data_IF_422745185616
#
_entry.id   IF_422745185616
#
_cell.length_a   1.000
_cell.length_b   1.000
_cell.length_c   1.000
_cell.angle_alpha   90.00
_cell.angle_beta   90.00
_cell.angle_gamma   90.00
#
_symmetry.space_group_name_H-M   'P 1'
#
loop_
_entity.id
_entity.type
_entity.pdbx_description
1 polymer ?
#
# COMPACT_ATOMS: atom_id res chain seq x y z
N UNK A 1 -13.13 -6.35 1.77
CA UNK A 1 -11.66 -5.73 1.69
C UNK A 1 -11.68 -4.44 2.37
N UNK A 2 -12.18 -3.79 2.61
CA UNK A 2 -12.28 -2.64 3.32
C UNK A 2 -12.42 -2.74 4.89
N UNK A 3 -12.87 -3.74 5.05
CA UNK A 3 -12.45 -3.90 6.77
C UNK A 3 -11.09 -4.84 6.85
N UNK A 4 -10.74 -5.45 5.84
CA UNK A 4 -9.17 -6.17 6.02
C UNK A 4 -8.22 -5.26 5.84
N UNK A 5 -8.40 -4.01 5.48
CA UNK A 5 -7.33 -3.05 5.17
C UNK A 5 -7.31 -2.16 6.51
N UNK A 6 -8.64 -1.85 6.94
CA UNK A 6 -9.28 -1.32 8.12
C UNK A 6 -8.53 -2.11 9.37
N UNK A 7 -8.10 -3.42 9.71
CA UNK A 7 -7.55 -4.22 10.65
C UNK A 7 -6.01 -4.39 10.34
N UNK A 8 -5.59 -4.29 9.04
CA UNK A 8 -4.08 -4.29 8.54
C UNK A 8 -3.66 -3.01 8.92
N UNK A 9 -4.28 -2.08 8.30
CA UNK A 9 -3.21 -0.77 8.33
C UNK A 9 -4.17 0.60 8.63
N UNK A 10 -4.95 0.55 9.64
CA UNK A 10 -6.00 1.76 10.41
C UNK A 10 -4.87 2.77 10.97
N UNK A 11 -3.58 2.01 12.15
CA UNK A 11 -2.80 3.16 12.62
C UNK A 11 -2.04 3.39 11.80
N UNK A 12 -1.33 3.18 10.72
CA UNK A 12 -0.76 3.49 9.24
C UNK A 12 -1.43 4.77 8.71
N UNK A 13 -2.78 4.79 8.64
CA UNK A 13 -3.37 4.98 7.50
C UNK A 13 -4.00 6.27 8.74
N UNK A 14 -3.75 6.67 10.08
CA UNK A 14 -4.31 7.52 10.65
C UNK A 14 -3.08 8.36 11.54
N UNK A 15 -1.77 7.96 10.25
CA UNK A 15 -0.63 9.18 10.54
C UNK A 15 -1.28 10.75 9.96
N UNK A 16 -1.44 9.86 8.53
CA UNK A 16 -1.97 11.66 8.29
C UNK A 16 -2.94 12.78 8.82
N UNK A 17 -2.63 13.78 8.71
CA UNK A 17 -2.89 14.85 9.45
C UNK A 17 -4.57 15.24 8.70
N UNK A 18 -4.60 15.09 6.86
CA UNK A 18 -5.26 15.55 6.55
C UNK A 18 -5.74 14.61 5.01
N UNK A 19 -6.86 14.48 4.50
CA UNK A 19 -7.72 13.76 3.53
C UNK A 19 -6.59 13.23 2.71
N UNK A 20 -5.24 14.30 1.95
CA UNK A 20 -4.46 13.97 0.98
C UNK A 20 -3.26 13.17 1.71
N UNK A 21 -2.81 13.34 2.78
CA UNK A 21 -1.77 12.17 3.81
C UNK A 21 -2.50 11.30 4.28
N UNK A 22 -3.59 10.91 4.75
CA UNK A 22 -4.66 9.50 4.72
C UNK A 22 -4.19 8.91 3.41
N UNK A 23 -4.32 9.81 2.15
CA UNK A 23 -4.29 8.76 0.79
C UNK A 23 -3.31 8.58 0.38
N UNK A 24 -2.14 9.46 1.46
CA UNK A 24 -0.96 8.93 0.76
C UNK A 24 -0.60 7.14 1.58
N UNK A 25 -0.62 7.49 2.50
CA UNK A 25 -0.51 6.58 3.80
C UNK A 25 -1.50 5.29 3.51
N UNK A 26 -2.56 5.09 2.72
CA UNK A 26 -3.47 4.13 2.29
C UNK A 26 -2.71 3.67 1.04
N UNK A 27 -2.52 4.51 0.03
CA UNK A 27 -1.29 4.20 -1.30
C UNK A 27 -0.31 3.47 -0.68
N UNK A 28 0.41 3.58 -0.28
CA UNK A 28 1.71 2.82 0.76
C UNK A 28 0.96 1.34 1.22
N UNK A 29 0.16 1.81 2.17
CA UNK A 29 -0.60 0.39 2.81
C UNK A 29 -1.19 -0.57 1.47
N UNK A 30 -1.98 -0.09 0.55
CA UNK A 30 -2.07 -0.71 -0.83
C UNK A 30 -0.91 -1.62 -1.75
N UNK A 31 -0.34 -0.65 -1.59
CA UNK A 31 1.29 -0.89 -2.37
C UNK A 31 1.80 -2.39 -1.49
N UNK A 32 2.16 -2.53 -0.27
CA UNK A 32 2.60 -3.20 0.39
C UNK A 32 1.75 -4.41 0.59
N UNK A 33 0.41 -4.32 0.74
CA UNK A 33 -0.43 -5.47 0.51
C UNK A 33 -0.13 -6.26 -1.12
N UNK A 34 -0.40 -6.16 -2.16
CA UNK A 34 -0.16 -6.04 -3.24
C UNK A 34 1.06 -7.04 -3.70
N UNK A 35 2.37 -6.36 -2.92
CA UNK A 35 3.81 -6.97 -2.59
C UNK A 35 3.46 -7.82 -2.05
N UNK A 36 2.66 -8.46 -0.98
CA UNK A 36 2.49 -9.04 -0.14
C UNK A 36 2.21 -10.60 -0.77
N UNK A 37 1.41 -10.28 -2.05
CA UNK A 37 1.19 -11.11 -2.83
C UNK A 37 1.81 -12.06 -3.62
N UNK A 38 2.56 -11.47 -3.70
CA UNK A 38 3.99 -12.20 -4.80
C UNK A 38 4.75 -13.42 -4.16
N UNK A 39 5.45 -14.11 -4.23
CA UNK A 39 6.54 -15.05 -3.93
C UNK A 39 7.15 -14.25 -3.25
N UNK A 40 8.10 -15.03 -2.55
CA UNK A 40 9.24 -13.86 -1.33
C UNK A 40 10.26 -13.96 -2.61
N UNK A 41 10.86 -14.30 -3.33
CA UNK A 41 12.05 -13.59 -4.34
C UNK A 41 11.34 -12.53 -4.79
N UNK A 42 10.28 -12.38 -5.50
CA UNK A 42 9.65 -10.87 -6.54
C UNK A 42 9.22 -9.78 -5.33
N UNK A 43 8.79 -9.95 -4.20
CA UNK A 43 8.51 -9.21 -3.03
C UNK A 43 10.03 -8.11 -3.39
N UNK A 44 10.76 -8.78 -3.06
CA UNK A 44 12.40 -7.98 -2.87
C UNK A 44 12.61 -6.85 -3.51
N UNK A 45 12.15 -7.42 -5.02
CA UNK A 45 12.79 -7.00 -6.31
C UNK A 45 11.45 -5.28 -6.34
N UNK A 46 10.13 -6.41 -5.98
CA UNK A 46 9.34 -4.86 -5.94
C UNK A 46 9.66 -3.69 -4.40
N UNK A 47 10.11 -3.84 -3.68
CA UNK A 47 10.58 -2.78 -2.27
C UNK A 47 11.28 -1.97 -3.14
N UNK A 48 12.05 -2.99 -3.60
CA UNK A 48 13.55 -1.61 -4.58
C UNK A 48 12.76 -0.93 -5.42
N UNK A 49 11.97 -1.63 -6.36
CA UNK A 49 11.36 -0.92 -7.42
C UNK A 49 10.93 0.19 -6.64
N UNK A 50 9.81 0.64 -6.19
CA UNK A 50 8.96 1.18 -4.72
C UNK A 50 9.72 2.34 -4.48
N UNK A 51 10.79 1.75 -3.18
CA UNK A 51 11.83 2.84 -3.03
C UNK A 51 12.72 3.57 -4.05
N UNK A 52 12.80 3.17 -4.88
CA UNK A 52 13.29 3.64 -6.04
C UNK A 52 12.57 4.77 -6.69
N UNK A 53 11.28 4.47 -6.90
CA UNK A 53 10.18 5.47 -7.02
C UNK A 53 10.24 6.42 -6.66
N UNK A 54 9.77 6.72 -5.04
CA UNK A 54 9.74 7.15 -4.05
C UNK A 54 11.11 8.33 -4.14
N UNK A 55 12.48 8.01 -3.92
CA UNK A 55 13.07 8.75 -4.90
C UNK A 55 13.95 9.97 -5.47
N UNK A 56 13.01 9.31 -6.51
CA UNK A 56 12.68 9.50 -7.44
C UNK A 56 12.16 11.13 -7.84
N UNK A 57 10.57 10.69 -7.18
CA UNK A 57 9.47 11.94 -7.34
C UNK A 57 9.76 12.52 -6.07
N UNK A 58 10.68 12.20 -4.68
CA UNK A 58 10.85 13.00 -3.87
C UNK A 58 12.84 13.24 -3.56
N UNK A 59 13.09 14.49 -4.58
CA UNK A 59 14.35 14.32 -4.40
C UNK A 59 14.80 15.00 -3.34
N UNK A 60 16.10 15.06 -2.83
CA UNK A 60 16.53 15.34 -1.62
C UNK A 60 15.59 14.78 -0.30
N UNK A 61 14.77 13.86 -0.21
CA UNK A 61 14.39 13.77 0.96
C UNK A 61 15.14 12.70 1.65
N UNK A 62 14.94 12.86 2.78
CA UNK A 62 16.40 11.66 3.52
C UNK A 62 15.32 10.20 4.13
N UNK A 63 13.64 10.56 3.93
CA UNK A 63 13.10 9.63 4.37
C UNK A 63 12.58 7.96 3.84
N UNK A 64 13.22 7.94 2.75
CA UNK A 64 12.79 7.09 2.03
C UNK A 64 13.31 5.54 2.77
N UNK A 65 14.49 5.77 3.61
CA UNK A 65 14.66 4.50 4.99
C UNK A 65 13.22 3.95 5.71
N UNK A 66 12.77 5.24 6.14
CA UNK A 66 11.65 4.93 7.20
C UNK A 66 10.45 4.21 6.15
N UNK A 67 9.82 5.33 4.80
CA UNK A 67 9.02 4.63 3.93
C UNK A 67 9.22 2.82 3.79
N UNK A 68 11.15 2.33 3.44
CA UNK A 68 11.12 0.95 3.22
C UNK A 68 10.71 0.63 4.62
N UNK A 69 10.84 0.44 5.19
CA UNK A 69 10.87 0.41 6.74
C UNK A 69 8.96 -0.38 7.22
N UNK A 70 8.58 0.93 7.00
CA UNK A 70 7.07 0.55 7.33
C UNK A 70 6.57 0.11 5.88
N UNK A 71 6.96 -0.08 4.71
CA UNK A 71 6.39 -0.85 3.61
C UNK A 71 6.67 -2.41 4.28
N UNK A 72 7.76 -2.88 4.36
CA UNK A 72 8.46 -3.98 5.12
C UNK A 72 7.40 -4.99 6.31
N UNK A 73 7.27 -3.71 7.36
CA UNK A 73 6.01 -4.09 8.55
C UNK A 73 4.56 -4.49 7.95
N UNK A 74 4.39 -3.76 7.35
CA UNK A 74 2.79 -3.94 6.39
C UNK A 74 3.05 -5.00 5.53
N UNK A 75 4.10 -5.46 4.92
CA UNK A 75 4.32 -6.92 4.53
C UNK A 75 3.95 -8.04 5.17
N UNK A 76 4.80 -7.88 5.60
CA UNK A 76 5.27 -8.35 7.17
C UNK A 76 3.65 -9.02 7.79
N UNK A 77 3.05 -7.81 8.67
CA UNK A 77 1.60 -7.84 9.15
C UNK A 77 0.58 -8.30 8.06
N UNK A 78 0.30 -8.19 6.76
CA UNK A 78 -0.16 -9.26 5.57
C UNK A 78 0.12 -10.74 5.40
N UNK A 79 1.17 -10.69 5.73
CA UNK A 79 1.64 -11.98 5.43
C UNK A 79 1.02 -13.01 6.51
N UNK A 80 1.14 -12.34 8.36
CA UNK A 80 0.79 -13.12 8.97
C UNK A 80 -0.31 -13.31 9.30
N UNK A 81 -1.31 -11.82 9.52
CA UNK A 81 -2.59 -12.46 9.43
C UNK A 81 -3.40 -12.41 7.96
N UNK A 82 -3.34 -12.47 7.46
CA UNK A 82 -4.07 -12.72 6.18
C UNK A 82 -2.88 -13.37 4.91
N UNK A 83 -2.31 -14.58 5.44
CA UNK A 83 -1.61 -15.49 4.33
C UNK A 83 -2.63 -16.32 2.84
N UNK A 84 -3.61 -16.29 3.09
CA UNK A 84 -4.54 -16.94 2.48
C UNK A 84 -5.59 -16.11 1.72
N UNK A 85 -4.89 -14.54 1.76
CA UNK A 85 -6.07 -13.63 0.44
C UNK A 85 -5.36 -13.40 0.02
N UNK A 86 -5.24 -13.74 -1.38
CA UNK A 86 -4.35 -12.90 -2.73
C UNK A 86 -5.23 -12.08 -3.37
N UNK A 87 -6.16 -11.39 -3.21
CA UNK A 87 -6.65 -10.26 -3.87
C UNK A 87 -5.87 -9.29 -4.04
N UNK A 88 -5.76 -8.64 -5.30
CA UNK A 88 -5.04 -7.60 -5.64
C UNK A 88 -6.06 -6.64 -5.13
N UNK A 89 -5.35 -5.39 -4.44
CA UNK A 89 -6.35 -4.04 -4.50
C UNK A 89 -5.79 -2.98 -6.13
N UNK A 90 -7.12 -3.07 -6.68
CA UNK A 90 -7.06 -1.78 -8.30
C UNK A 90 -7.35 -0.72 -7.74
N UNK A 91 -7.58 0.04 -7.04
CA UNK A 91 -8.14 1.04 -6.43
C UNK A 91 -8.28 1.01 -5.09
N UNK A 92 -7.91 2.52 -4.24
CA UNK A 92 -8.70 2.79 -3.27
C UNK A 92 -8.75 4.38 -2.57
N UNK A 93 -9.55 4.82 -2.42
CA UNK A 93 -9.51 6.01 -1.86
C UNK A 93 -9.94 6.36 -0.38
N UNK A 94 -9.56 7.53 0.36
CA UNK A 94 -10.23 7.80 1.18
C UNK A 94 -11.05 9.10 1.03
N UNK A 95 -11.96 8.31 1.36
CA UNK A 95 -13.43 9.42 1.39
C UNK A 95 -13.86 10.27 2.81
N UNK A 96 -13.61 12.08 2.97
CA UNK A 96 -14.15 12.59 4.10
C UNK A 96 -15.84 12.40 3.87
N UNK A 97 -16.14 11.74 5.25
CA UNK A 97 -17.68 12.09 5.65
C UNK A 97 -17.79 12.99 7.02
N UNK A 98 -17.04 13.39 7.49
CA UNK A 98 -16.89 15.54 8.25
C UNK A 98 -15.43 15.68 8.83
N UNK A 99 -15.20 16.51 9.13
CA UNK A 99 -13.91 17.21 9.61
C UNK A 99 -12.98 15.88 10.39
N UNK A 100 -13.97 14.70 10.93
CA UNK A 100 -12.92 13.92 11.80
C UNK A 100 -13.12 12.51 11.26
N UNK A 101 -13.79 12.41 10.52
CA UNK A 101 -14.28 10.80 9.77
C UNK A 101 -14.26 10.87 8.69
N UNK A 102 -13.59 9.68 7.95
CA UNK A 102 -13.20 9.19 6.86
C UNK A 102 -13.98 7.94 6.42
N UNK A 103 -14.43 7.52 5.82
CA UNK A 103 -14.37 5.88 4.89
C UNK A 103 -13.71 5.73 3.69
N UNK A 104 -12.86 4.37 4.05
CA UNK A 104 -11.95 3.85 3.33
C UNK A 104 -12.77 2.79 1.92
N UNK A 105 -12.71 3.26 0.69
CA UNK A 105 -13.16 2.45 -0.17
C UNK A 105 -12.20 1.93 -1.35
N UNK A 106 -12.17 0.20 -1.15
CA UNK A 106 -11.55 -0.62 -2.12
C UNK A 106 -11.81 -1.24 -2.94
N UNK A 107 -11.58 -0.97 -3.93
CA UNK A 107 -11.90 -1.88 -5.64
C UNK A 107 -10.71 -2.95 -5.41
N UNK A 108 -11.07 -4.18 -5.35
CA UNK A 108 -10.17 -5.51 -5.33
C UNK A 108 -10.58 -6.49 -6.48
N UNK A 109 -9.39 -7.09 -6.69
CA UNK A 109 -9.70 -8.53 -8.33
C UNK A 109 -8.97 -9.71 -7.64
N UNK A 110 -9.30 -10.89 -8.37
CA UNK A 110 -8.98 -12.04 -7.80
C UNK A 110 -8.13 -12.29 -9.27
N UNK A 111 -8.32 -11.65 -10.16
CA UNK A 111 -7.56 -11.68 -11.89
C UNK A 111 -6.26 -11.72 -11.49
N UNK A 112 -5.17 -12.92 -11.68
CA UNK A 112 -3.92 -12.50 -11.50
C UNK A 112 -2.91 -11.43 -12.56
N UNK A 113 -3.60 -11.53 -13.80
CA UNK A 113 -2.83 -10.79 -14.69
C UNK A 113 -3.05 -9.39 -14.54
N UNK A 114 -4.23 -9.14 -14.08
CA UNK A 114 -4.26 -7.61 -13.42
C UNK A 114 -3.13 -6.89 -12.78
N UNK A 115 -3.35 -8.09 -11.40
CA UNK A 115 -2.50 -7.93 -10.17
C UNK A 115 -0.66 -7.71 -10.78
N UNK A 116 -0.20 -8.78 -11.70
CA UNK A 116 0.66 -7.96 -13.03
C UNK A 116 0.93 -7.06 -13.39
N UNK A 117 0.23 -6.54 -14.03
CA UNK A 117 -0.18 -5.05 -15.18
C UNK A 117 -0.13 -3.92 -13.60
N UNK A 118 -0.64 -4.34 -12.85
CA UNK A 118 -0.68 -2.97 -11.44
C UNK A 118 0.84 -3.24 -10.88
N UNK A 119 1.61 -3.53 -10.82
CA UNK A 119 2.91 -3.81 -10.04
C UNK A 119 3.98 -3.14 -11.23
N UNK A 120 3.61 -3.50 -12.60
CA UNK A 120 4.36 -2.66 -13.51
C UNK A 120 4.06 -1.56 -13.79
N UNK A 121 2.76 -1.07 -13.53
CA UNK A 121 1.95 0.21 -13.68
C UNK A 121 2.90 1.44 -12.45
N UNK A 122 2.91 1.02 -11.18
CA UNK A 122 3.81 1.60 -10.61
C UNK A 122 5.09 2.07 -10.58
N UNK A 123 5.23 2.51 -11.98
CA UNK A 123 6.74 2.96 -12.45
C UNK A 123 6.46 4.44 -11.88
N UNK A 124 5.22 5.01 -11.76
CA UNK A 124 4.88 6.72 -11.25
C UNK A 124 4.09 6.56 -10.32
N UNK A 125 4.89 6.41 -8.95
CA UNK A 125 4.73 7.24 -7.94
C UNK A 125 6.05 7.85 -7.37
#
# INVERSE_FOLDING_TARGET
MSELISEYASDYINMGENTEERQSYLNGACTAWNIANLDEKHREEAIRRVIAGYKRSNPGTDDAENVEHDLRKLIQKKLEIFPDIKKAIVDAMVEPISETKYRINIASTDDKDLLKKILKKDRIL
#
